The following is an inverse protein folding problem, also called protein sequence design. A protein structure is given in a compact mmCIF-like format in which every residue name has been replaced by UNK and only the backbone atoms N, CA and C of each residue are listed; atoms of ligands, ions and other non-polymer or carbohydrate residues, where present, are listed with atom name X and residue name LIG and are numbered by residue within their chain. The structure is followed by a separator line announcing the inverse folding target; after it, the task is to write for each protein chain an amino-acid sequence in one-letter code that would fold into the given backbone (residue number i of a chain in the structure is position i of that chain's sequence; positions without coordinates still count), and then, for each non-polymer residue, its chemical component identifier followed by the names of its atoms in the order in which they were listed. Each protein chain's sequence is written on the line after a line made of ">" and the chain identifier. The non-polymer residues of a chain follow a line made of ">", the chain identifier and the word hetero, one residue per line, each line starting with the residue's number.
data_IF_111382724689
#
_entry.id   IF_111382724689
#
_cell.length_a   1.000
_cell.length_b   1.000
_cell.length_c   1.000
_cell.angle_alpha   90.00
_cell.angle_beta   90.00
_cell.angle_gamma   90.00
#
_symmetry.space_group_name_H-M   'P 1'
#
loop_
_entity.id
_entity.type
_entity.pdbx_description
1 polymer ?
#
# COMPACT_ATOMS: atom_id res chain seq x y z
N UNK A 1 -80.73 -15.37 14.91
CA UNK A 1 -79.04 -15.15 14.05
C UNK A 1 -78.26 -15.70 14.86
N UNK A 2 -77.75 -16.68 14.54
CA UNK A 2 -77.01 -16.88 13.43
C UNK A 2 -76.03 -16.07 12.92
N UNK A 3 -74.68 -15.89 12.57
CA UNK A 3 -73.59 -17.01 12.20
C UNK A 3 -72.40 -16.00 12.39
N UNK A 4 -71.06 -16.70 12.91
CA UNK A 4 -69.96 -17.96 12.82
C UNK A 4 -69.54 -17.56 14.42
N UNK A 5 -68.50 -18.82 14.70
CA UNK A 5 -67.50 -19.77 14.15
C UNK A 5 -66.22 -19.83 13.64
N UNK A 6 -65.26 -19.73 14.29
CA UNK A 6 -64.38 -20.76 13.97
C UNK A 6 -63.08 -19.78 13.73
N UNK A 7 -61.70 -20.53 14.29
CA UNK A 7 -60.16 -20.46 13.53
C UNK A 7 -59.21 -19.42 14.05
N UNK A 8 -58.43 -20.22 14.68
CA UNK A 8 -57.21 -19.23 15.15
C UNK A 8 -56.34 -20.26 14.81
N UNK A 9 -55.32 -19.15 13.45
CA UNK A 9 -54.55 -20.26 12.52
C UNK A 9 -53.38 -19.08 11.68
N UNK A 10 -52.31 -19.09 11.60
CA UNK A 10 -51.21 -18.81 11.19
C UNK A 10 -51.22 -17.18 10.60
N UNK A 11 -50.15 -16.25 10.09
CA UNK A 11 -49.06 -16.61 10.03
C UNK A 11 -47.81 -15.89 11.15
N UNK A 12 -46.82 -16.42 11.75
CA UNK A 12 -45.47 -16.22 12.67
C UNK A 12 -44.42 -16.42 11.42
N UNK A 13 -44.57 -15.92 10.20
CA UNK A 13 -43.60 -16.50 9.05
C UNK A 13 -42.31 -15.36 9.20
N UNK A 14 -41.51 -15.98 10.19
CA UNK A 14 -40.35 -15.21 10.48
C UNK A 14 -39.49 -14.97 8.52
N UNK A 15 -39.55 -14.44 7.96
CA UNK A 15 -39.17 -13.68 6.64
C UNK A 15 -37.87 -13.36 7.07
N UNK A 16 -36.81 -13.88 7.59
CA UNK A 16 -34.94 -14.06 7.41
C UNK A 16 -34.96 -14.20 6.50
N UNK A 17 -34.88 -13.26 5.97
CA UNK A 17 -33.77 -13.46 4.29
C UNK A 17 -32.35 -13.98 4.84
N UNK A 18 -32.27 -14.39 4.24
CA UNK A 18 -30.82 -15.11 4.37
C UNK A 18 -29.48 -14.08 4.26
N UNK A 19 -28.90 -13.48 4.49
CA UNK A 19 -28.01 -13.04 4.10
C UNK A 19 -27.00 -13.96 3.61
N UNK A 20 -27.04 -14.75 2.23
CA UNK A 20 -26.20 -15.18 1.41
C UNK A 20 -25.32 -14.37 0.79
N UNK A 21 -24.32 -13.87 1.64
CA UNK A 21 -22.76 -13.41 1.21
C UNK A 21 -22.54 -14.07 -0.32
N UNK A 22 -22.85 -13.71 -1.17
CA UNK A 22 -22.61 -14.26 -2.52
C UNK A 22 -21.04 -13.81 -2.96
N UNK A 23 -20.92 -15.13 -3.14
CA UNK A 23 -19.35 -15.19 -3.80
C UNK A 23 -19.18 -14.11 -4.72
N UNK A 24 -19.61 -13.92 -5.30
CA UNK A 24 -18.96 -12.51 -6.42
C UNK A 24 -18.39 -11.46 -5.53
N UNK A 25 -19.28 -11.34 -4.45
CA UNK A 25 -18.99 -10.22 -3.60
C UNK A 25 -17.45 -10.47 -3.20
N UNK A 26 -17.12 -11.47 -2.52
CA UNK A 26 -16.13 -11.98 -1.89
C UNK A 26 -14.96 -12.10 -3.22
N UNK A 27 -15.43 -12.60 -4.39
CA UNK A 27 -14.35 -12.77 -5.52
C UNK A 27 -14.07 -11.70 -6.17
N UNK A 28 -14.68 -10.02 -6.54
CA UNK A 28 -14.66 -9.72 -6.63
C UNK A 28 -13.97 -7.97 -5.73
N UNK A 29 -13.89 -8.39 -4.38
CA UNK A 29 -12.91 -7.58 -3.34
C UNK A 29 -11.53 -8.34 -3.52
N UNK A 30 -11.58 -9.38 -4.08
CA UNK A 30 -10.54 -10.01 -4.07
C UNK A 30 -9.43 -10.18 -4.85
N UNK A 31 -10.68 -9.88 -6.29
CA UNK A 31 -9.68 -9.24 -7.77
C UNK A 31 -9.27 -7.92 -7.65
N UNK A 32 -10.26 -7.21 -6.97
CA UNK A 32 -9.63 -5.61 -6.76
C UNK A 32 -8.27 -5.61 -5.69
N UNK A 33 -8.47 -6.18 -4.19
CA UNK A 33 -6.85 -6.45 -3.73
C UNK A 33 -6.11 -6.73 -4.62
N UNK A 34 -5.90 -8.03 -5.71
CA UNK A 34 -5.30 -8.38 -6.41
C UNK A 34 -4.43 -7.10 -7.56
N UNK A 35 -5.88 -6.70 -8.43
CA UNK A 35 -5.66 -5.09 -9.12
C UNK A 35 -4.49 -4.72 -8.10
N UNK A 36 -4.57 -3.69 -7.30
CA UNK A 36 -4.27 -2.80 -6.70
C UNK A 36 -3.32 -3.38 -5.30
N UNK A 37 -2.32 -4.40 -5.72
CA UNK A 37 -1.15 -4.98 -5.41
C UNK A 37 -0.78 -4.80 -6.71
N UNK A 38 -0.60 -5.05 -7.81
CA UNK A 38 -0.10 -5.27 -9.16
C UNK A 38 0.09 -3.67 -9.46
N UNK A 39 -1.24 -2.64 -9.03
CA UNK A 39 -0.64 -1.22 -9.22
C UNK A 39 0.42 -0.97 -8.58
N UNK A 40 0.42 -1.01 -7.47
CA UNK A 40 1.50 -0.71 -6.34
C UNK A 40 2.69 -1.11 -6.55
N UNK A 41 3.44 -2.77 -6.55
CA UNK A 41 4.21 -3.48 -7.30
C UNK A 41 4.54 -2.51 -8.83
N UNK A 42 3.78 -2.34 -9.61
CA UNK A 42 4.12 -1.63 -10.63
C UNK A 42 5.15 -0.21 -10.60
N UNK A 43 4.18 0.15 -9.57
CA UNK A 43 4.73 1.79 -8.92
C UNK A 43 6.09 1.96 -8.11
N UNK A 44 6.55 0.63 -7.17
CA UNK A 44 7.43 0.68 -6.10
C UNK A 44 8.96 0.51 -7.27
N UNK A 45 8.25 -0.83 -8.67
CA UNK A 45 9.27 -0.75 -9.86
C UNK A 45 10.00 0.72 -10.26
N UNK A 46 9.18 1.28 -10.23
CA UNK A 46 9.04 2.75 -10.97
C UNK A 46 10.03 3.72 -10.27
N UNK A 47 9.49 3.34 -9.14
CA UNK A 47 10.46 4.62 -7.83
C UNK A 47 11.32 3.80 -8.05
N UNK A 48 12.21 2.69 -7.61
CA UNK A 48 13.54 2.20 -7.96
C UNK A 48 13.82 2.64 -8.84
N UNK A 49 13.28 2.36 -10.30
CA UNK A 49 13.88 3.11 -11.17
C UNK A 49 14.20 4.65 -11.38
N UNK A 50 13.50 5.31 -10.54
CA UNK A 50 13.32 6.57 -10.45
C UNK A 50 14.54 7.21 -9.45
N UNK A 51 15.07 6.00 -8.60
CA UNK A 51 15.98 6.22 -7.31
C UNK A 51 17.01 6.11 -8.08
N UNK A 52 17.20 4.92 -9.11
CA UNK A 52 18.55 4.74 -9.84
C UNK A 52 18.90 5.87 -10.55
N UNK A 53 17.70 6.17 -11.87
CA UNK A 53 18.34 7.69 -12.01
C UNK A 53 18.71 8.83 -11.75
N UNK A 54 18.15 9.35 -10.38
CA UNK A 54 18.52 10.11 -9.79
C UNK A 54 19.96 9.87 -8.97
N UNK A 55 20.48 8.62 -8.79
CA UNK A 55 21.87 8.34 -7.71
C UNK A 55 22.83 8.37 -9.09
N UNK A 56 22.76 8.23 -10.36
CA UNK A 56 23.48 8.27 -11.12
C UNK A 56 23.29 9.80 -11.94
N UNK A 57 22.34 10.39 -11.35
CA UNK A 57 22.18 12.15 -11.73
C UNK A 57 23.28 12.52 -10.83
N UNK A 58 23.19 12.33 -9.65
CA UNK A 58 24.21 12.58 -8.71
C UNK A 58 25.64 12.60 -8.76
N UNK A 59 25.49 11.05 -9.03
CA UNK A 59 27.47 10.86 -9.03
C UNK A 59 27.77 11.24 -10.23
N UNK A 60 27.29 11.95 -11.11
CA UNK A 60 27.65 12.71 -12.18
C UNK A 60 27.62 14.24 -11.96
N UNK A 61 26.79 14.93 -11.38
CA UNK A 61 27.17 16.30 -10.76
C UNK A 61 28.15 16.37 -9.72
N UNK A 62 28.74 15.22 -8.96
CA UNK A 62 29.76 15.76 -7.90
C UNK A 62 31.20 15.30 -8.75
N UNK A 63 31.21 14.52 -9.75
CA UNK A 63 32.07 14.57 -10.59
C UNK A 63 32.42 15.81 -11.29
N UNK A 64 31.69 16.62 -11.98
CA UNK A 64 31.39 17.55 -12.46
C UNK A 64 32.04 18.98 -11.09
N UNK A 65 31.38 18.51 -10.29
CA UNK A 65 31.84 19.89 -9.14
C UNK A 65 32.82 19.78 -8.77
N UNK A 66 34.22 18.42 -8.73
CA UNK A 66 35.04 18.34 -8.35
C UNK A 66 36.28 18.26 -9.19
N UNK A 67 35.60 18.24 -10.41
CA UNK A 67 36.52 18.47 -11.87
C UNK A 67 36.69 20.47 -11.86
N UNK A 68 35.39 20.93 -11.56
CA UNK A 68 35.37 22.62 -11.55
C UNK A 68 35.98 23.42 -10.05
N UNK A 69 35.69 22.16 -8.92
CA UNK A 69 36.55 23.00 -7.84
C UNK A 69 38.39 22.64 -8.42
N UNK A 70 38.81 21.69 -9.21
CA UNK A 70 39.87 21.37 -9.21
C UNK A 70 40.66 22.56 -10.31
N UNK A 71 39.76 23.26 -11.56
CA UNK A 71 40.11 23.97 -12.38
C UNK A 71 40.12 25.33 -11.78
N UNK A 72 38.96 25.30 -10.40
CA UNK A 72 39.26 26.84 -9.99
C UNK A 72 40.39 27.06 -8.96
N UNK A 73 40.71 25.77 -8.25
CA UNK A 73 42.45 26.08 -7.23
C UNK A 73 43.59 26.50 -8.33
N UNK A 74 43.28 25.83 -9.60
CA UNK A 74 44.25 25.96 -10.60
C UNK A 74 44.39 27.76 -10.75
N UNK A 75 43.14 28.47 -11.47
CA UNK A 75 43.38 29.76 -11.64
C UNK A 75 43.62 30.31 -10.45
N UNK A 76 43.48 30.44 -9.49
CA UNK A 76 43.47 31.05 -8.16
C UNK A 76 45.26 30.68 -8.14
N UNK A 77 45.78 29.39 -7.87
CA UNK A 77 47.03 29.32 -8.22
C UNK A 77 48.04 30.18 -9.10
N UNK A 78 47.01 30.46 -10.45
CA UNK A 78 47.66 30.89 -11.46
C UNK A 78 47.56 32.58 -11.32
N UNK A 79 46.56 33.31 -10.28
CA UNK A 79 46.89 34.48 -9.75
C UNK A 79 47.35 34.72 -9.24
N UNK A 80 47.77 33.76 -7.77
CA UNK A 80 48.78 34.39 -6.74
C UNK A 80 49.70 34.48 -7.27
N UNK A 81 50.27 33.53 -8.57
CA UNK A 81 51.68 33.47 -8.91
C UNK A 81 51.78 34.76 -9.33
N UNK A 82 50.87 35.34 -10.28
CA UNK A 82 50.74 36.76 -11.37
C UNK A 82 50.91 37.93 -10.70
N UNK A 83 50.07 37.80 -9.08
CA UNK A 83 50.25 38.90 -7.89
C UNK A 83 51.32 38.91 -7.67
N UNK A 84 52.07 37.44 -7.39
CA UNK A 84 53.45 37.97 -6.63
C UNK A 84 54.61 38.34 -7.70
N UNK A 85 54.78 38.20 -8.96
CA UNK A 85 55.37 38.43 -10.54
C UNK A 85 54.94 40.21 -10.03
N UNK A 86 54.13 40.37 -10.56
CA UNK A 86 53.60 41.87 -10.37
C UNK A 86 54.36 42.56 -8.78
N UNK A 87 55.25 42.37 -7.67
CA UNK A 87 56.05 42.83 -7.16
C UNK A 87 57.04 43.43 -7.59
N UNK A 88 57.66 43.57 -9.07
CA UNK A 88 58.51 43.51 -10.12
C UNK A 88 57.89 44.74 -10.60
N UNK A 89 59.48 46.03 -10.50
CA UNK A 89 58.52 47.76 -11.24
C UNK A 89 58.10 47.78 -12.46
N UNK A 90 57.30 46.50 -13.20
CA UNK A 90 56.97 46.63 -14.73
C UNK A 90 55.84 45.89 -14.74
N UNK A 91 54.45 45.73 -14.24
CA UNK A 91 53.66 45.14 -14.07
C UNK A 91 52.27 45.17 -15.27
N UNK A 92 51.78 44.08 -16.06
CA UNK A 92 51.09 43.96 -16.40
C UNK A 92 49.54 43.88 -15.91
N UNK A 93 48.93 44.97 -15.69
CA UNK A 93 47.89 44.91 -14.27
C UNK A 93 46.94 43.96 -15.13
N UNK A 94 46.24 44.41 -16.71
CA UNK A 94 45.07 43.77 -17.54
C UNK A 94 44.87 42.74 -17.20
N UNK A 95 46.90 41.64 -16.79
CA UNK A 95 46.75 39.84 -17.17
C UNK A 95 46.16 39.94 -15.56
N UNK A 96 46.51 40.80 -14.66
CA UNK A 96 45.50 40.20 -12.84
C UNK A 96 44.21 40.19 -13.16
N UNK A 97 43.87 41.53 -13.69
CA UNK A 97 42.39 41.86 -13.74
C UNK A 97 41.42 40.72 -14.53
N UNK A 98 42.05 40.17 -15.84
CA UNK A 98 41.66 39.02 -16.16
C UNK A 98 42.10 37.99 -15.52
N UNK A 99 42.78 37.74 -14.62
CA UNK A 99 42.95 35.99 -13.76
C UNK A 99 42.01 36.42 -13.02
N UNK A 100 41.60 37.66 -12.11
CA UNK A 100 40.91 37.99 -11.31
C UNK A 100 39.64 37.86 -11.52
N UNK A 101 38.84 38.01 -12.40
CA UNK A 101 37.46 37.83 -13.28
C UNK A 101 37.41 35.79 -13.76
N UNK A 102 38.45 35.39 -14.39
CA UNK A 102 37.84 34.83 -14.87
C UNK A 102 37.77 33.17 -13.34
N UNK A 103 38.87 34.15 -11.80
CA UNK A 103 38.23 33.52 -10.66
C UNK A 103 37.38 34.08 -9.95
N UNK A 104 36.34 34.60 -10.75
CA UNK A 104 35.35 35.30 -9.72
C UNK A 104 34.47 34.37 -10.73
N UNK A 105 34.21 34.68 -11.92
CA UNK A 105 33.33 33.01 -13.01
C UNK A 105 33.22 32.35 -12.55
N UNK A 106 34.64 31.30 -12.30
CA UNK A 106 34.89 30.60 -12.06
C UNK A 106 34.29 29.72 -10.42
N UNK A 107 34.18 30.34 -9.55
CA UNK A 107 33.44 30.92 -8.30
C UNK A 107 32.38 30.60 -8.22
N UNK A 108 31.39 31.53 -9.30
CA UNK A 108 29.98 31.06 -9.60
C UNK A 108 29.66 29.75 -9.82
N UNK A 109 30.18 29.20 -11.32
CA UNK A 109 30.33 28.34 -12.02
C UNK A 109 30.14 26.81 -10.69
N UNK A 110 31.34 27.21 -9.86
CA UNK A 110 31.48 26.15 -8.66
C UNK A 110 30.85 26.06 -7.39
N UNK A 111 30.06 27.30 -7.37
CA UNK A 111 28.89 26.97 -5.84
C UNK A 111 27.48 26.68 -7.03
N UNK A 112 27.48 27.02 -8.03
CA UNK A 112 26.21 26.49 -8.62
C UNK A 112 25.84 25.11 -9.10
N UNK A 113 27.24 24.54 -9.37
CA UNK A 113 27.36 22.99 -9.52
C UNK A 113 27.14 22.07 -7.98
N UNK A 114 27.71 22.80 -6.83
CA UNK A 114 27.58 22.74 -5.40
C UNK A 114 25.86 22.51 -5.13
N UNK A 115 25.11 23.79 -5.57
CA UNK A 115 23.71 23.50 -5.20
C UNK A 115 22.82 22.52 -6.37
N UNK A 116 23.26 22.25 -7.10
CA UNK A 116 22.98 20.78 -7.91
C UNK A 116 23.15 19.69 -7.29
N UNK A 117 24.08 19.61 -7.16
CA UNK A 117 24.46 18.30 -6.72
C UNK A 117 24.14 18.23 -4.86
N UNK A 118 23.96 19.42 -4.36
CA UNK A 118 22.90 19.46 -3.20
C UNK A 118 21.43 19.30 -3.29
N UNK A 119 20.73 19.80 -3.99
CA UNK A 119 19.70 19.18 -4.75
C UNK A 119 19.35 18.48 -5.13
N UNK A 120 19.98 17.50 -6.31
CA UNK A 120 20.07 15.91 -6.75
C UNK A 120 19.96 14.80 -5.02
N UNK A 121 20.83 15.49 -3.95
CA UNK A 121 21.25 14.58 -3.21
C UNK A 121 19.66 14.63 -2.31
N UNK A 122 19.03 15.63 -1.95
CA UNK A 122 17.88 15.99 -1.73
C UNK A 122 16.74 15.27 -2.46
N UNK A 123 16.78 15.58 -3.52
CA UNK A 123 15.88 14.73 -4.19
C UNK A 123 15.69 13.00 -4.23
N UNK A 124 17.18 12.11 -4.60
CA UNK A 124 17.73 11.36 -4.33
C UNK A 124 16.80 10.73 -2.93
N UNK A 125 16.79 11.20 -1.97
CA UNK A 125 16.56 10.98 -0.28
C UNK A 125 15.00 11.10 -0.30
N UNK A 126 14.57 11.97 -0.88
CA UNK A 126 12.89 11.79 -1.46
C UNK A 126 12.84 10.87 -2.13
N UNK A 127 13.34 10.55 -3.29
CA UNK A 127 13.51 8.90 -3.96
C UNK A 127 13.38 7.70 -3.30
N UNK A 128 14.16 8.09 -2.27
CA UNK A 128 14.33 6.70 -1.38
C UNK A 128 13.42 6.76 -0.20
N UNK A 129 12.74 7.73 0.17
CA UNK A 129 11.54 7.48 1.40
C UNK A 129 10.54 7.34 0.75
N UNK A 130 9.68 7.81 -0.91
CA UNK A 130 8.94 7.22 -1.72
C UNK A 130 8.91 5.51 -1.58
N UNK A 131 10.38 5.01 -1.99
CA UNK A 131 10.45 4.13 -2.38
C UNK A 131 10.45 2.91 -0.95
N UNK A 132 10.42 3.39 0.39
CA UNK A 132 10.73 2.57 1.47
C UNK A 132 9.04 2.40 2.04
N UNK A 133 8.15 3.87 1.64
CA UNK A 133 6.68 3.94 1.52
C UNK A 133 6.01 2.59 0.75
N UNK A 134 5.93 3.03 -0.32
CA UNK A 134 5.77 1.63 -1.18
C UNK A 134 6.33 0.23 -1.23
N UNK A 135 7.34 0.30 -0.57
CA UNK A 135 7.69 -1.01 0.03
C UNK A 135 6.28 -1.73 1.14
N UNK A 136 6.26 -0.56 1.97
CA UNK A 136 5.72 -0.90 3.19
C UNK A 136 4.18 -0.87 2.86
N UNK A 137 3.52 -0.49 1.36
CA UNK A 137 2.25 -0.85 1.32
C UNK A 137 1.75 -2.26 0.56
N UNK A 138 2.95 -2.82 -0.38
CA UNK A 138 2.85 -3.88 -1.06
C UNK A 138 2.65 -4.79 0.75
N UNK A 139 3.44 -4.55 1.43
CA UNK A 139 3.59 -5.76 2.31
C UNK A 139 2.29 -5.81 3.19
N UNK A 140 1.76 -4.48 3.34
CA UNK A 140 0.43 -4.62 3.80
C UNK A 140 -0.82 -4.89 3.05
N UNK A 141 -0.73 -4.59 1.58
CA UNK A 141 -1.25 -5.51 0.38
C UNK A 141 -1.52 -6.68 0.64
N UNK A 142 -0.71 -7.23 0.53
CA UNK A 142 -0.09 -8.98 -0.11
C UNK A 142 -0.68 -9.76 1.69
N UNK A 143 -0.68 -8.88 2.81
CA UNK A 143 -0.78 -9.37 4.19
C UNK A 143 -2.31 -9.41 4.03
N UNK A 144 -3.45 -8.00 3.67
CA UNK A 144 -4.45 -7.98 3.56
C UNK A 144 -5.07 -9.12 2.69
N UNK A 145 -4.69 -9.28 1.23
CA UNK A 145 -5.17 -10.51 0.52
C UNK A 145 -4.69 -11.93 1.36
N UNK A 146 -3.97 -12.05 1.85
CA UNK A 146 -3.25 -13.54 2.60
C UNK A 146 -4.80 -13.34 3.19
N UNK A 147 -5.00 -12.36 4.27
CA UNK A 147 -6.30 -12.56 5.10
C UNK A 147 -7.34 -12.99 4.43
N UNK A 148 -7.84 -12.38 3.30
CA UNK A 148 -9.13 -12.41 3.04
C UNK A 148 -9.43 -13.89 2.46
N UNK A 149 -8.40 -13.82 1.18
CA UNK A 149 -8.29 -15.83 1.42
C UNK A 149 -8.77 -16.12 2.47
N UNK A 150 -7.77 -16.71 3.95
CA UNK A 150 -7.62 -17.16 4.61
C UNK A 150 -9.40 -17.35 5.30
N UNK A 151 -9.81 -16.28 5.05
CA UNK A 151 -11.31 -16.01 5.35
C UNK A 151 -12.26 -16.29 5.12
N UNK A 152 -12.07 -15.86 3.41
CA UNK A 152 -12.88 -17.37 2.52
C UNK A 152 -13.00 -18.56 2.42
N UNK A 153 -11.63 -19.27 2.68
CA UNK A 153 -11.90 -20.53 3.00
C UNK A 153 -12.51 -20.88 4.30
N UNK A 154 -12.55 -20.14 5.26
CA UNK A 154 -12.92 -20.24 6.03
C UNK A 154 -14.64 -20.53 6.36
N UNK A 155 -15.17 -19.49 5.51
CA UNK A 155 -16.62 -19.49 5.19
C UNK A 155 -16.83 -20.75 4.41
N UNK A 156 -16.30 -20.70 3.44
CA UNK A 156 -16.42 -22.18 2.46
C UNK A 156 -16.57 -23.91 3.21
N UNK A 157 -15.51 -23.94 3.92
CA UNK A 157 -15.49 -24.36 5.28
C UNK A 157 -16.55 -24.92 5.56
N UNK A 158 -17.10 -23.51 6.71
CA UNK A 158 -18.25 -23.50 7.32
C UNK A 158 -19.82 -23.88 6.77
N UNK A 159 -19.80 -23.42 5.39
CA UNK A 159 -20.84 -23.54 4.59
C UNK A 159 -20.94 -24.93 4.07
N UNK A 160 -19.76 -25.83 4.12
CA UNK A 160 -19.43 -27.29 4.04
C UNK A 160 -20.25 -28.10 4.83
N UNK A 161 -19.51 -27.59 6.09
CA UNK A 161 -20.00 -28.43 7.16
C UNK A 161 -21.82 -28.27 7.53
N UNK A 162 -22.58 -26.87 7.14
CA UNK A 162 -23.58 -26.60 7.52
C UNK A 162 -24.17 -27.86 6.69
N UNK A 163 -24.00 -27.96 5.01
CA UNK A 163 -24.91 -28.98 4.28
C UNK A 163 -24.31 -30.20 4.68
N UNK A 164 -23.38 -30.77 5.18
CA UNK A 164 -23.41 -31.85 5.70
C UNK A 164 -24.20 -32.50 6.62
N UNK A 165 -23.77 -31.37 7.36
CA UNK A 165 -25.18 -31.93 8.56
C UNK A 165 -26.18 -31.79 8.19
N UNK A 166 -27.36 -30.99 7.55
CA UNK A 166 -28.28 -31.01 6.77
C UNK A 166 -28.61 -32.57 6.10
N UNK A 167 -27.50 -32.75 5.34
CA UNK A 167 -27.66 -33.70 4.55
C UNK A 167 -27.91 -35.17 5.81
N UNK A 168 -26.67 -35.57 6.57
CA UNK A 168 -27.26 -36.81 7.04
C UNK A 168 -28.21 -36.42 8.13
N UNK A 169 -29.31 -35.71 8.63
CA UNK A 169 -30.46 -35.60 9.06
C UNK A 169 -31.60 -35.98 7.87
N UNK A 170 -31.04 -35.83 7.05
CA UNK A 170 -31.96 -35.64 5.36
C UNK A 170 -32.62 -37.32 4.87
N UNK A 171 -31.92 -38.26 6.11
CA UNK A 171 -32.43 -40.10 5.41
C UNK A 171 -32.76 -40.44 6.38
N UNK A 172 -31.50 -40.89 7.89
CA UNK A 172 -31.75 -41.87 8.43
C UNK A 172 -32.85 -41.39 9.64
N UNK A 173 -32.98 -40.14 10.28
CA UNK A 173 -33.70 -39.39 10.81
C UNK A 173 -35.37 -39.09 10.25
N UNK A 174 -35.13 -39.69 8.75
CA UNK A 174 -36.41 -39.45 8.23
C UNK A 174 -36.96 -40.93 8.56
N UNK A 175 -36.37 -41.92 8.49
CA UNK A 175 -36.82 -43.59 9.05
C UNK A 175 -36.90 -43.77 10.43
N UNK A 176 -36.40 -43.16 11.51
CA UNK A 176 -36.44 -42.83 12.62
C UNK A 176 -37.85 -41.92 13.01
N UNK A 177 -38.79 -41.44 12.45
CA UNK A 177 -40.09 -40.94 12.64
C UNK A 177 -41.21 -41.34 12.83
N UNK A 178 -41.29 -42.46 13.72
CA UNK A 178 -41.65 -42.80 14.97
C UNK A 178 -41.77 -42.50 16.27
N UNK A 179 -40.56 -41.88 17.11
CA UNK A 179 -40.40 -41.53 17.84
C UNK A 179 -40.62 -39.76 17.66
N UNK A 180 -41.46 -39.44 18.96
CA UNK A 180 -41.53 -38.02 18.71
C UNK A 180 -40.06 -37.17 18.98
N UNK A 181 -40.51 -36.27 18.84
CA UNK A 181 -38.70 -35.13 18.82
C UNK A 181 -38.97 -34.55 20.48
N UNK A 182 -38.24 -35.30 20.76
CA UNK A 182 -37.55 -35.11 22.34
C UNK A 182 -36.75 -33.99 22.59
N UNK A 183 -36.80 -33.35 23.92
CA UNK A 183 -36.01 -31.92 24.01
C UNK A 183 -34.95 -32.46 23.32
N UNK A 184 -34.36 -33.34 23.96
CA UNK A 184 -32.45 -33.43 23.40
C UNK A 184 -32.54 -33.15 21.95
N UNK A 185 -33.02 -33.13 21.32
CA UNK A 185 -33.06 -33.03 19.54
C UNK A 185 -33.03 -31.31 19.39
N UNK A 186 -34.17 -30.86 20.54
CA UNK A 186 -34.41 -29.08 20.26
C UNK A 186 -32.75 -28.51 21.08
N UNK A 187 -31.99 -29.11 22.06
CA UNK A 187 -31.09 -28.55 22.37
C UNK A 187 -29.99 -29.11 21.21
N UNK A 188 -30.08 -29.86 20.47
CA UNK A 188 -28.90 -30.04 19.35
C UNK A 188 -28.76 -29.39 18.47
N UNK A 189 -30.07 -28.93 18.17
CA UNK A 189 -30.35 -27.97 16.57
C UNK A 189 -30.28 -26.34 17.37
N UNK A 190 -30.70 -26.18 18.56
CA UNK A 190 -30.10 -24.63 19.16
C UNK A 190 -28.50 -25.06 19.42
N UNK A 191 -28.33 -25.58 20.09
CA UNK A 191 -26.14 -25.69 19.22
C UNK A 191 -25.38 -25.77 18.35
N UNK A 192 -26.42 -26.19 17.09
CA UNK A 192 -25.74 -26.03 16.03
C UNK A 192 -26.26 -25.01 15.44
N UNK A 193 -27.37 -24.25 15.61
CA UNK A 193 -27.58 -22.82 15.53
C UNK A 193 -26.54 -21.76 16.14
N UNK A 194 -25.91 -21.87 17.16
CA UNK A 194 -25.03 -21.19 17.74
C UNK A 194 -23.62 -21.24 17.26
N UNK A 195 -23.05 -22.98 17.35
CA UNK A 195 -21.50 -22.84 16.91
C UNK A 195 -21.56 -22.69 14.95
N UNK A 196 -22.69 -22.78 14.75
CA UNK A 196 -22.65 -22.32 12.89
C UNK A 196 -22.81 -20.62 13.17
N UNK A 197 -23.73 -20.20 13.95
CA UNK A 197 -23.69 -18.16 13.85
C UNK A 197 -22.33 -17.86 14.30
N UNK A 198 -21.28 -18.35 15.43
CA UNK A 198 -20.06 -18.20 16.05
C UNK A 198 -19.19 -18.22 14.95
N UNK A 199 -19.15 -19.40 14.57
CA UNK A 199 -18.35 -20.10 13.10
C UNK A 199 -18.28 -18.68 12.09
N UNK A 200 -19.48 -18.58 11.67
CA UNK A 200 -19.95 -17.69 10.50
C UNK A 200 -19.87 -16.05 11.15
N UNK A 201 -19.74 -15.57 12.06
CA UNK A 201 -19.36 -14.16 12.85
C UNK A 201 -17.56 -14.00 12.57
N UNK A 202 -16.98 -15.48 13.15
CA UNK A 202 -15.36 -15.41 12.97
C UNK A 202 -14.91 -15.22 11.67
N UNK A 203 -15.88 -15.85 10.41
CA UNK A 203 -15.62 -15.76 8.98
C UNK A 203 -15.30 -14.31 8.50
N UNK A 204 -16.09 -13.53 9.02
CA UNK A 204 -16.13 -11.87 8.57
C UNK A 204 -14.51 -11.46 8.33
N UNK A 205 -14.84 -10.60 6.98
CA UNK A 205 -14.08 -10.02 7.17
C UNK A 205 -14.22 -8.40 7.44
N UNK A 206 -13.79 -7.81 8.94
CA UNK A 206 -13.95 -6.29 9.23
C UNK A 206 -13.15 -5.61 8.16
N UNK A 207 -13.04 -5.52 7.39
CA UNK A 207 -12.49 -4.78 6.24
C UNK A 207 -12.74 -2.90 6.62
N UNK A 208 -12.76 -2.21 7.56
CA UNK A 208 -12.83 -1.30 8.04
C UNK A 208 -12.89 -0.34 6.60
N UNK A 209 -13.15 0.63 6.17
CA UNK A 209 -13.27 1.09 4.86
C UNK A 209 -12.42 2.11 5.00
N UNK A 210 -11.38 2.95 4.42
CA UNK A 210 -10.46 3.79 4.66
C UNK A 210 -11.52 4.98 5.03
N UNK A 211 -11.45 5.97 5.85
CA UNK A 211 -12.56 6.90 6.04
C UNK A 211 -12.71 7.61 4.77
N UNK A 212 -13.67 7.76 4.30
CA UNK A 212 -13.90 8.82 3.20
C UNK A 212 -13.19 10.54 4.14
N UNK A 213 -12.51 10.68 2.69
CA UNK A 213 -11.78 11.99 2.69
C UNK A 213 -12.81 13.15 2.24
N UNK A 214 -13.34 13.71 3.83
CA UNK A 214 -13.86 14.60 3.62
C UNK A 214 -13.89 15.83 3.12
N UNK A 215 -14.50 16.06 2.16
CA UNK A 215 -14.32 17.22 1.17
C UNK A 215 -14.18 18.80 2.14
N UNK A 216 -13.43 19.99 1.82
CA UNK A 216 -13.44 20.67 2.46
C UNK A 216 -15.15 22.05 2.78
N UNK A 217 -15.38 22.46 3.60
CA UNK A 217 -16.47 23.12 3.18
C UNK A 217 -16.21 24.62 3.53
#
# INVERSE_FOLDING_TARGET
>A
MARRSSSIAAMAASALLPLLASPAFAQSLEDRLRTQLVAVTAELRGAQSRQAALTAQKDAAEKERDELRRRLSGTEGQLRAARRKAAAPVVDTGKIDALTQSVAEARAEAETARAQAAQLTAERDQAVTERDKLKTEVVQRDEALRLARAKNDQAIAVAKDVLETLSNVGVADVLARKEPLTGLHRVRIQKLEQDFGDRIYDSRLDVRPPAEARPPQ
#
